data_IF_471329954408
#
_entry.id   IF_471329954408
#
_cell.length_a   1.000
_cell.length_b   1.000
_cell.length_c   1.000
_cell.angle_alpha   90.00
_cell.angle_beta   90.00
_cell.angle_gamma   90.00
#
_symmetry.space_group_name_H-M   'P 1'
#
loop_
_entity.id
_entity.type
_entity.pdbx_description
1 polymer ?
#
# COMPACT_ATOMS: atom_id res chain seq x y z
N UNK A 1 3.24 -4.40 -24.72
CA UNK A 1 1.80 -4.23 -23.77
C UNK A 1 2.20 -4.65 -22.70
N UNK A 2 1.62 -4.18 -21.45
CA UNK A 2 1.01 -4.87 -20.34
C UNK A 2 0.53 -5.69 -20.38
N UNK A 3 0.29 -6.86 -19.90
CA UNK A 3 -0.72 -7.96 -19.11
C UNK A 3 -1.42 -7.45 -17.96
N UNK A 4 -2.85 -7.49 -18.46
CA UNK A 4 -3.70 -7.06 -16.94
C UNK A 4 -3.04 -7.59 -16.06
N UNK A 5 -2.51 -9.11 -15.91
CA UNK A 5 -1.88 -9.19 -13.98
C UNK A 5 -0.52 -8.94 -13.80
N UNK A 6 0.11 -8.22 -15.10
CA UNK A 6 0.98 -7.45 -14.73
C UNK A 6 0.88 -5.91 -14.19
N UNK A 7 -0.29 -5.35 -14.49
CA UNK A 7 -0.62 -3.82 -14.16
C UNK A 7 -1.34 -4.20 -12.85
N UNK A 8 -1.89 -5.14 -12.38
CA UNK A 8 -2.51 -5.00 -10.79
C UNK A 8 -1.46 -5.66 -10.00
N UNK A 9 -0.48 -6.32 -10.01
CA UNK A 9 0.65 -6.90 -9.31
C UNK A 9 1.90 -5.02 -9.13
N UNK A 10 1.88 -4.68 -9.94
CA UNK A 10 3.07 -3.47 -10.10
C UNK A 10 2.11 -2.66 -9.60
N UNK A 11 0.99 -1.82 -9.78
CA UNK A 11 0.42 -0.96 -9.49
C UNK A 11 -0.97 -1.34 -8.11
N UNK A 12 -1.88 -2.12 -8.14
CA UNK A 12 -2.78 -2.46 -7.31
C UNK A 12 -2.68 -2.92 -6.29
N UNK A 13 -1.91 -4.07 -6.10
CA UNK A 13 -1.47 -4.71 -5.06
C UNK A 13 -0.31 -4.12 -3.62
N UNK A 14 0.27 -3.23 -4.40
CA UNK A 14 1.34 -2.36 -3.61
C UNK A 14 0.81 -1.26 -3.27
N UNK A 15 -0.41 -0.52 -3.88
CA UNK A 15 -1.22 0.51 -3.46
C UNK A 15 -1.95 -0.13 -2.22
N UNK A 16 -2.90 -1.11 -2.25
CA UNK A 16 -3.89 -1.43 -1.27
C UNK A 16 -2.94 -2.10 -0.12
N UNK A 17 -1.85 -2.83 -0.04
CA UNK A 17 -0.93 -3.09 0.65
C UNK A 17 -0.89 -1.71 1.50
N UNK A 18 -0.21 -0.62 0.87
CA UNK A 18 0.26 0.63 1.51
C UNK A 18 -1.15 1.20 2.42
N UNK A 19 -2.35 1.32 1.84
CA UNK A 19 -3.82 1.47 2.39
C UNK A 19 -3.72 1.12 3.44
N UNK A 20 -3.61 -0.25 3.95
CA UNK A 20 -3.95 -1.30 4.58
C UNK A 20 -2.85 -0.96 5.87
N UNK A 21 -1.54 -0.85 5.46
CA UNK A 21 -0.87 -0.36 6.47
C UNK A 21 -0.83 1.12 7.20
N UNK A 22 -1.72 2.21 6.54
CA UNK A 22 -1.59 3.57 6.75
C UNK A 22 -3.31 3.38 7.88
N UNK A 23 -3.86 2.44 7.64
CA UNK A 23 -5.06 1.72 8.21
C UNK A 23 -5.01 1.34 9.44
N UNK A 24 -4.08 0.53 9.69
CA UNK A 24 -3.46 -0.39 10.59
C UNK A 24 -2.86 0.64 11.64
N UNK A 25 -1.69 1.63 11.24
CA UNK A 25 -1.05 2.13 12.13
C UNK A 25 -1.92 3.34 12.29
N UNK A 26 -2.82 4.29 11.60
CA UNK A 26 -3.51 5.75 12.06
C UNK A 26 -4.54 4.78 12.71
N UNK A 27 -5.32 4.46 12.14
CA UNK A 27 -6.57 4.49 12.97
C UNK A 27 -7.06 2.69 13.96
N UNK A 28 -6.08 1.84 13.98
CA UNK A 28 -5.75 1.13 15.19
C UNK A 28 -4.64 0.84 15.45
N UNK A 29 -3.80 2.11 16.00
CA UNK A 29 -2.79 2.25 16.52
C UNK A 29 -1.90 1.20 16.38
N UNK A 30 -1.34 0.67 16.04
CA UNK A 30 -0.42 -0.28 15.58
C UNK A 30 0.91 0.55 15.10
N UNK A 31 1.81 -0.05 15.25
CA UNK A 31 3.14 0.38 15.46
C UNK A 31 3.97 -0.26 14.15
N UNK A 32 4.52 0.30 13.80
CA UNK A 32 5.21 -0.32 11.98
C UNK A 32 5.94 -1.69 12.11
N UNK A 33 6.40 -2.00 13.59
CA UNK A 33 7.00 -3.42 13.91
C UNK A 33 5.93 -4.03 13.77
N UNK A 34 4.97 -3.78 14.59
CA UNK A 34 3.61 -5.07 14.48
C UNK A 34 2.95 -4.87 13.08
N UNK A 35 2.99 -4.72 12.31
CA UNK A 35 2.22 -4.05 10.98
C UNK A 35 3.40 -4.84 10.32
N UNK A 36 4.40 -4.95 10.13
CA UNK A 36 5.68 -5.56 9.66
C UNK A 36 5.20 -6.69 9.87
N UNK A 37 5.35 -7.68 11.27
CA UNK A 37 5.02 -9.00 11.24
C UNK A 37 3.83 -9.55 11.11
N UNK A 38 2.70 -8.66 10.93
CA UNK A 38 1.62 -9.09 10.62
C UNK A 38 1.32 -9.04 8.87
N UNK A 39 2.34 -8.36 8.46
CA UNK A 39 2.45 -8.40 6.85
C UNK A 39 3.90 -9.56 6.42
N UNK A 40 4.22 -10.00 7.33
CA UNK A 40 5.69 -10.88 6.89
C UNK A 40 6.56 -9.70 5.98
N UNK A 41 7.23 -8.61 6.22
CA UNK A 41 7.65 -7.83 5.55
C UNK A 41 8.53 -7.40 6.11
N UNK A 42 9.52 -6.55 5.93
CA UNK A 42 10.55 -5.53 6.87
C UNK A 42 9.70 -4.18 7.61
N UNK A 43 10.19 -3.61 8.77
CA UNK A 43 9.92 -2.52 9.21
C UNK A 43 10.48 -1.43 8.02
N UNK A 44 11.38 -1.29 6.95
CA UNK A 44 11.66 -0.06 6.03
C UNK A 44 10.59 -0.37 5.28
N UNK A 45 10.01 -2.00 5.10
CA UNK A 45 8.92 -1.79 4.09
C UNK A 45 7.81 -1.16 4.17
N UNK A 46 7.10 -0.93 5.73
CA UNK A 46 6.25 -0.94 6.24
C UNK A 46 6.27 1.06 6.17
N UNK A 47 7.79 1.66 6.74
CA UNK A 47 8.00 2.96 6.62
C UNK A 47 8.12 3.55 4.99
N UNK A 48 8.25 2.82 3.66
CA UNK A 48 8.08 3.09 2.94
C UNK A 48 6.44 3.47 2.42
N UNK A 49 5.96 1.98 2.76
CA UNK A 49 4.06 2.14 2.53
C UNK A 49 3.56 3.37 3.26
N UNK A 50 3.81 3.68 4.01
CA UNK A 50 3.44 4.94 5.37
C UNK A 50 3.72 6.33 4.13
N UNK A 51 5.44 6.69 3.58
CA UNK A 51 5.62 7.41 2.89
C UNK A 51 5.30 7.79 1.50
N UNK A 52 4.03 6.80 1.41
CA UNK A 52 3.53 6.97 0.09
C UNK A 52 4.19 6.79 -1.46
N UNK A 53 5.76 6.62 -1.28
CA UNK A 53 6.66 6.16 -2.37
C UNK A 53 6.30 4.90 -3.18
N UNK A 54 4.73 4.05 -2.78
CA UNK A 54 4.51 3.25 -3.46
C UNK A 54 2.64 3.21 -3.48
N UNK A 55 2.24 4.58 -3.14
CA UNK A 55 1.24 4.82 -3.36
C UNK A 55 0.56 6.31 -4.29
N UNK A 56 1.70 6.57 -5.14
CA UNK A 56 1.33 7.52 -6.12
C UNK A 56 1.44 6.87 -7.35
N UNK A 57 0.10 6.75 -7.49
CA UNK A 57 0.04 5.93 -8.88
C UNK A 57 -1.02 6.16 -9.86
N UNK A 58 -0.48 7.25 -10.97
CA UNK A 58 -1.77 7.92 -11.80
C UNK A 58 -2.87 6.57 -12.49
N UNK A 59 -2.72 5.15 -12.46
CA UNK A 59 -3.66 4.61 -12.94
C UNK A 59 -4.84 4.05 -11.54
N UNK A 60 -4.35 4.35 -10.60
CA UNK A 60 -5.16 4.55 -9.39
C UNK A 60 -5.66 6.00 -8.50
N UNK A 61 -4.69 7.08 -8.69
CA UNK A 61 -4.95 8.25 -8.36
C UNK A 61 -5.88 8.98 -9.24
N UNK A 62 -5.91 8.52 -10.76
CA UNK A 62 -7.28 8.55 -11.56
C UNK A 62 -8.75 8.11 -11.57
N UNK A 63 -8.36 7.09 -10.91
CA UNK A 63 -10.21 6.29 -10.35
C UNK A 63 -10.47 6.93 -9.20
N UNK A 64 -11.99 6.49 -9.67
CA UNK A 64 -12.92 6.99 -8.93
C UNK A 64 -13.04 6.66 -7.27
N UNK A 65 -12.43 5.19 -7.00
CA UNK A 65 -11.69 4.75 -6.04
C UNK A 65 -10.81 4.96 -5.56
N UNK A 66 -9.91 6.17 -5.56
CA UNK A 66 -9.03 6.62 -5.31
C UNK A 66 -9.12 6.86 -3.14
N UNK A 67 -10.30 7.20 -3.25
CA UNK A 67 -10.76 7.56 -1.56
C UNK A 67 -10.20 6.19 -0.89
N UNK A 68 -10.55 5.09 -1.78
CA UNK A 68 -10.39 3.68 -1.02
C UNK A 68 -9.10 2.94 -0.57
N UNK A 69 -8.25 4.32 -0.46
CA UNK A 69 -6.22 3.79 -0.73
C UNK A 69 -5.80 4.93 -0.16
#
# INVERSE_FOLDING_TARGET
>A
MKLPCELIVMHVLPTARGALAKELVGRHGMTQVQVAALFGVTNAAVSQYLKAVRGGNSVIDRSEYRSDF
#
